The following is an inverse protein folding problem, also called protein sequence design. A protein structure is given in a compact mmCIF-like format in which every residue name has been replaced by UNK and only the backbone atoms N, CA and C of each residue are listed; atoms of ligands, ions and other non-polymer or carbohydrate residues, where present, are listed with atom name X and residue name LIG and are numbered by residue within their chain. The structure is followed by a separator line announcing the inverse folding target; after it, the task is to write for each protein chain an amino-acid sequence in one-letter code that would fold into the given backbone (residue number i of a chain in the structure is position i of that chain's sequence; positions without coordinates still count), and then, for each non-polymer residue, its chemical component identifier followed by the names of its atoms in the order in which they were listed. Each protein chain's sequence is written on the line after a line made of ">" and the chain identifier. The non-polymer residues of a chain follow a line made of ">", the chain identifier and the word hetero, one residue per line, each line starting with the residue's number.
data_IF_496227301077
#
_entry.id   IF_496227301077
#
_cell.length_a   1.000
_cell.length_b   1.000
_cell.length_c   1.000
_cell.angle_alpha   90.00
_cell.angle_beta   90.00
_cell.angle_gamma   90.00
#
_symmetry.space_group_name_H-M   'P 1'
#
loop_
_entity.id
_entity.type
_entity.pdbx_description
1 polymer ?
#
# COMPACT_ATOMS: atom_id res chain seq x y z
N UNK A 1 -4.82 5.60 -21.52
CA UNK A 1 -5.30 6.42 -20.40
C UNK A 1 -5.32 5.93 -18.88
N UNK A 2 -4.18 6.02 -17.87
CA UNK A 2 -4.35 5.12 -16.84
C UNK A 2 -5.51 6.45 -15.66
N UNK A 3 -6.00 7.34 -16.07
CA UNK A 3 -6.27 8.27 -15.18
C UNK A 3 -7.11 7.87 -13.91
N UNK A 4 -7.79 6.33 -13.96
CA UNK A 4 -8.88 5.90 -13.49
C UNK A 4 -8.39 3.94 -13.42
N UNK A 5 -6.90 3.68 -13.45
CA UNK A 5 -6.61 2.61 -13.13
C UNK A 5 -6.84 2.38 -11.83
N UNK A 6 -6.57 2.26 -10.72
CA UNK A 6 -6.93 2.33 -9.66
C UNK A 6 -8.02 1.74 -9.00
N UNK A 7 -9.43 2.21 -9.71
CA UNK A 7 -10.95 2.20 -9.36
C UNK A 7 -11.32 0.09 -9.55
N UNK A 8 -11.08 -0.06 -10.93
CA UNK A 8 -10.96 -1.52 -11.54
C UNK A 8 -10.05 -2.30 -10.56
N UNK A 9 -8.76 -1.71 -10.27
CA UNK A 9 -7.87 -2.48 -10.27
C UNK A 9 -7.60 -2.83 -8.61
N UNK A 10 -7.97 -2.18 -7.78
CA UNK A 10 -8.00 -2.10 -6.35
C UNK A 10 -8.57 -1.92 -5.61
N UNK A 11 -9.91 -1.04 -6.06
CA UNK A 11 -11.01 -0.65 -4.99
C UNK A 11 -11.64 -1.88 -4.04
N UNK A 12 -11.44 -3.18 -4.49
CA UNK A 12 -12.23 -4.37 -3.82
C UNK A 12 -11.13 -4.53 -2.26
N UNK A 13 -9.73 -4.23 -2.91
CA UNK A 13 -8.49 -3.77 -1.80
C UNK A 13 -8.59 -2.96 -0.86
N UNK A 14 -8.70 -1.93 -1.37
CA UNK A 14 -8.94 -0.67 -0.31
C UNK A 14 -9.97 -1.20 0.58
N UNK A 15 -11.02 -1.21 -0.08
CA UNK A 15 -12.59 -1.67 1.10
C UNK A 15 -12.70 -2.97 1.92
N UNK A 16 -11.87 -3.83 1.08
CA UNK A 16 -11.33 -5.00 2.11
C UNK A 16 -10.15 -4.83 2.99
N UNK A 17 -9.15 -3.83 3.24
CA UNK A 17 -8.48 -3.12 4.21
C UNK A 17 -9.18 -2.45 5.41
N UNK A 18 -10.35 -1.31 4.53
CA UNK A 18 -11.02 -0.54 5.67
C UNK A 18 -12.08 -1.58 6.32
N UNK A 19 -12.34 -2.80 5.56
CA UNK A 19 -13.59 -3.19 6.08
C UNK A 19 -12.91 -4.13 7.83
N UNK A 20 -11.79 -4.72 7.07
CA UNK A 20 -10.73 -5.72 8.21
C UNK A 20 -10.45 -4.59 9.48
N UNK A 21 -10.44 -3.28 9.29
CA UNK A 21 -9.86 -2.49 10.63
C UNK A 21 -11.19 -1.69 11.36
N UNK A 22 -11.99 -2.17 11.70
CA UNK A 22 -12.83 -1.92 12.36
C UNK A 22 -13.02 -0.77 12.92
N UNK A 23 -13.87 0.22 12.85
CA UNK A 23 -14.27 1.93 13.97
C UNK A 23 -14.16 1.70 15.21
N UNK A 24 -13.50 1.72 16.20
CA UNK A 24 -13.76 1.80 17.57
C UNK A 24 -15.30 2.28 17.89
N UNK A 25 -15.59 1.67 19.22
CA UNK A 25 -16.82 2.26 19.22
C UNK A 25 -16.30 3.57 20.15
N UNK A 26 -17.35 4.47 19.53
CA UNK A 26 -17.23 6.57 19.39
C UNK A 26 -16.24 6.85 18.40
N UNK A 27 -15.74 6.07 17.55
CA UNK A 27 -14.46 6.51 16.62
C UNK A 27 -15.65 6.85 15.08
N UNK A 28 -14.96 7.73 14.58
CA UNK A 28 -15.72 8.10 13.66
C UNK A 28 -14.22 7.30 12.07
N UNK A 29 -13.22 6.75 12.30
CA UNK A 29 -12.72 5.89 11.47
C UNK A 29 -11.74 4.86 12.18
N UNK A 30 -11.26 4.02 11.18
CA UNK A 30 -10.28 2.97 11.51
C UNK A 30 -8.86 3.39 12.55
N UNK A 31 -8.43 2.66 13.34
CA UNK A 31 -7.21 3.22 14.14
C UNK A 31 -5.74 2.98 13.09
N UNK A 32 -5.25 3.94 13.21
CA UNK A 32 -3.60 4.19 12.97
C UNK A 32 -3.05 2.55 13.12
N UNK A 33 -3.02 2.02 14.04
CA UNK A 33 -2.67 0.51 14.70
C UNK A 33 -3.21 -0.11 13.69
N UNK A 34 -4.08 -0.10 13.28
CA UNK A 34 -4.53 -1.15 12.49
C UNK A 34 -4.53 -1.12 10.97
N UNK A 35 -4.40 0.30 10.63
CA UNK A 35 -4.33 0.49 9.06
C UNK A 35 -2.91 0.10 8.56
N UNK A 36 -1.72 0.21 9.62
CA UNK A 36 -0.28 0.03 9.58
C UNK A 36 0.24 -0.72 8.78
N UNK A 37 -0.89 -2.30 8.95
CA UNK A 37 0.27 -3.64 7.97
C UNK A 37 -0.26 -2.99 6.28
N UNK A 38 -1.41 -2.09 6.42
CA UNK A 38 -1.80 -1.99 5.17
C UNK A 38 -1.37 -0.78 4.70
N UNK A 39 -0.93 0.01 4.64
CA UNK A 39 -0.36 1.58 4.47
C UNK A 39 0.70 1.37 3.76
N UNK A 40 0.82 1.54 2.57
CA UNK A 40 1.81 1.33 1.18
C UNK A 40 2.71 2.51 2.14
N UNK A 41 2.88 3.65 1.95
CA UNK A 41 3.52 4.74 3.29
C UNK A 41 3.20 5.24 4.64
N UNK A 42 4.18 5.62 5.02
CA UNK A 42 4.19 6.04 6.65
C UNK A 42 3.99 7.99 6.52
N UNK A 43 3.29 8.29 5.27
CA UNK A 43 2.55 9.55 4.98
C UNK A 43 1.43 9.26 5.93
N UNK A 44 1.63 10.59 7.01
CA UNK A 44 -0.14 10.71 7.60
C UNK A 44 -0.25 12.15 7.75
N UNK A 45 -1.37 12.44 7.84
CA UNK A 45 -2.04 13.67 7.90
C UNK A 45 -1.85 13.72 9.79
N UNK A 46 -1.68 15.48 9.94
CA UNK A 46 -2.11 15.89 11.03
C UNK A 46 -3.17 15.45 11.93
N UNK A 47 -2.98 14.95 12.94
CA UNK A 47 -4.37 14.98 13.77
C UNK A 47 -5.02 13.42 12.99
N UNK A 48 -4.85 13.09 11.96
CA UNK A 48 -5.77 12.06 11.52
C UNK A 48 -4.69 10.31 10.95
N UNK A 49 -4.80 9.94 9.88
CA UNK A 49 -4.26 8.76 10.12
C UNK A 49 -3.57 9.07 8.55
N UNK A 50 -3.35 7.70 7.88
CA UNK A 50 -2.53 7.12 6.91
C UNK A 50 -3.00 8.28 5.59
N UNK A 51 -2.31 8.93 4.97
CA UNK A 51 -2.77 9.94 3.94
C UNK A 51 -3.62 8.67 3.10
N UNK A 52 -3.19 7.47 2.95
CA UNK A 52 -3.84 6.36 1.56
C UNK A 52 -5.67 6.03 2.31
N UNK A 53 -5.28 6.38 3.59
CA UNK A 53 -6.63 6.19 4.18
C UNK A 53 -7.59 6.99 5.29
N UNK A 54 -7.03 8.32 4.89
CA UNK A 54 -7.32 9.35 5.80
C UNK A 54 -9.18 9.46 4.73
N UNK A 55 -9.69 10.10 5.92
CA UNK A 55 -11.35 10.53 5.24
C UNK A 55 -11.42 11.39 4.33
N UNK A 56 -11.70 11.03 3.36
CA UNK A 56 -12.11 12.00 2.23
C UNK A 56 -11.44 11.59 1.07
N UNK A 57 -10.27 10.97 1.27
CA UNK A 57 -9.15 10.04 0.44
C UNK A 57 -10.38 8.97 -0.03
N UNK A 58 -9.66 7.94 -0.97
CA UNK A 58 -10.12 7.22 -1.86
C UNK A 58 -8.98 5.93 -2.29
N UNK A 59 -9.01 5.18 -3.02
CA UNK A 59 -8.33 4.09 -3.86
C UNK A 59 -7.44 4.84 -4.37
N UNK A 60 -7.57 6.26 -5.18
CA UNK A 60 -6.73 7.18 -6.14
C UNK A 60 -5.21 6.81 -4.98
N UNK A 61 -5.75 7.64 -3.54
CA UNK A 61 -4.35 8.01 -2.40
C UNK A 61 -3.48 6.60 -2.16
N UNK A 62 -4.49 5.95 -2.01
CA UNK A 62 -4.10 4.51 -2.12
C UNK A 62 -3.01 3.99 -3.04
N UNK A 63 -3.19 4.02 -4.51
CA UNK A 63 -2.70 3.38 -5.61
C UNK A 63 -1.30 4.58 -5.72
N UNK A 64 -1.60 6.15 -5.71
CA UNK A 64 -0.63 7.13 -5.12
C UNK A 64 0.56 6.15 -4.23
N UNK A 65 0.76 6.05 -2.86
CA UNK A 65 1.24 5.91 -1.78
C UNK A 65 1.95 4.52 -2.28
N UNK A 66 1.05 3.69 -2.98
CA UNK A 66 2.07 2.44 -3.55
C UNK A 66 2.90 3.00 -4.31
N UNK A 67 2.82 3.79 -5.31
CA UNK A 67 3.59 3.97 -5.90
C UNK A 67 4.68 5.09 -5.59
N UNK A 68 4.39 5.76 -4.76
CA UNK A 68 5.36 6.47 -4.10
C UNK A 68 6.71 5.16 -3.27
N UNK A 69 5.86 4.00 -2.94
CA UNK A 69 6.57 3.17 -2.06
C UNK A 69 7.02 2.32 -2.88
N UNK A 70 7.06 1.96 -4.41
CA UNK A 70 7.74 1.15 -5.29
C UNK A 70 8.71 2.38 -5.61
N UNK A 71 8.62 3.57 -6.25
CA UNK A 71 10.19 4.18 -6.09
C UNK A 71 10.97 4.17 -4.71
N UNK A 72 10.77 4.46 -3.88
CA UNK A 72 11.69 4.73 -2.52
C UNK A 72 12.23 3.17 -2.49
N UNK A 73 11.39 1.82 -2.79
CA UNK A 73 11.76 0.49 -2.59
C UNK A 73 13.30 0.36 -3.39
N UNK A 74 12.51 0.48 -4.70
CA UNK A 74 13.40 0.28 -6.16
C UNK A 74 14.86 1.45 -5.68
N UNK A 75 14.84 2.50 -5.10
CA UNK A 75 15.92 3.43 -5.54
C UNK A 75 16.87 2.82 -4.00
N UNK A 76 16.40 2.00 -2.84
CA UNK A 76 17.34 1.38 -2.45
C UNK A 76 17.85 0.19 -2.74
N UNK A 77 17.13 -0.64 -3.21
CA UNK A 77 17.22 -1.70 -4.14
C UNK A 77 18.58 -1.77 -5.36
N UNK A 78 18.21 -0.73 -5.94
CA UNK A 78 19.25 -0.35 -7.03
C UNK A 78 20.42 0.16 -6.68
N UNK A 79 20.55 1.03 -5.40
CA UNK A 79 21.61 1.33 -4.52
C UNK A 79 22.50 0.28 -3.98
N UNK A 80 21.88 -1.12 -3.84
CA UNK A 80 22.27 -2.35 -3.39
C UNK A 80 22.55 -1.94 -1.79
N UNK A 81 21.12 -1.04 -0.83
CA UNK A 81 20.86 -0.68 0.43
C UNK A 81 20.05 -1.79 1.04
N UNK A 82 20.18 -2.18 1.92
CA UNK A 82 19.36 -3.19 2.47
C UNK A 82 17.89 -2.30 2.71
N UNK A 83 16.62 -2.79 2.31
CA UNK A 83 15.56 -2.75 2.78
C UNK A 83 15.11 -3.98 3.61
N UNK A 84 14.91 -3.48 4.82
CA UNK A 84 14.58 -3.99 6.25
C UNK A 84 13.10 -4.94 6.06
N UNK A 85 12.12 -4.12 5.38
CA UNK A 85 10.86 -4.80 5.64
C UNK A 85 9.99 -4.66 4.13
N UNK A 86 10.51 -4.94 3.44
CA UNK A 86 9.40 -4.71 1.58
C UNK A 86 8.43 -4.89 2.06
N UNK A 87 7.76 -3.96 1.69
CA UNK A 87 6.37 -3.63 1.38
C UNK A 87 5.45 -5.15 0.78
N UNK A 88 5.72 -5.37 -0.13
CA UNK A 88 5.49 -6.90 -1.16
C UNK A 88 5.44 -7.99 -0.01
N UNK A 89 6.42 -8.24 1.24
CA UNK A 89 6.16 -9.27 1.82
C UNK A 89 6.19 -9.21 3.66
N UNK A 90 4.81 -8.07 3.76
CA UNK A 90 4.29 -7.97 4.86
C UNK A 90 3.13 -9.21 5.17
N UNK A 91 2.09 -8.89 4.27
CA UNK A 91 1.21 -9.65 4.37
C UNK A 91 0.64 -10.03 2.31
N UNK A 92 -0.04 -11.05 2.10
CA UNK A 92 -0.84 -11.49 0.77
C UNK A 92 -1.67 -10.47 0.07
N UNK A 93 -2.28 -9.16 0.93
CA UNK A 93 -2.93 -7.68 0.41
C UNK A 93 -1.94 -7.14 0.30
N UNK A 94 -0.73 -6.90 0.34
CA UNK A 94 0.39 -6.20 0.10
C UNK A 94 0.91 -6.59 -1.02
N UNK A 95 1.03 -8.17 -1.01
CA UNK A 95 2.04 -8.83 -2.24
C UNK A 95 0.79 -8.72 -3.33
N UNK A 96 -0.31 -8.55 -3.22
CA UNK A 96 -0.74 -8.42 -4.33
C UNK A 96 -1.12 -7.08 -5.03
N UNK A 97 -1.22 -5.84 -3.99
CA UNK A 97 -1.29 -4.67 -4.44
C UNK A 97 -0.43 -4.41 -5.27
N UNK A 98 0.88 -4.98 -4.59
CA UNK A 98 2.06 -4.26 -5.52
C UNK A 98 2.23 -5.23 -6.57
N UNK A 99 2.06 -6.53 -6.64
CA UNK A 99 2.00 -6.78 -7.76
C UNK A 99 1.02 -6.37 -9.42
N UNK A 100 0.02 -5.83 -8.88
CA UNK A 100 -1.24 -4.94 -9.75
C UNK A 100 -0.62 -4.03 -9.98
N UNK A 101 0.25 -2.91 -9.44
CA UNK A 101 0.73 -1.79 -9.31
C UNK A 101 1.81 -2.24 -10.29
N UNK A 102 3.19 -2.91 -9.78
CA UNK A 102 4.08 -3.00 -10.73
C UNK A 102 3.93 -3.88 -11.98
N UNK A 103 2.93 -4.88 -12.65
CA UNK A 103 2.60 -5.11 -13.96
C UNK A 103 2.24 -3.99 -14.72
N UNK A 104 1.22 -3.04 -14.10
CA UNK A 104 0.76 -1.99 -15.21
C UNK A 104 1.79 -0.77 -15.76
N UNK A 105 2.70 -0.34 -14.00
CA UNK A 105 3.27 0.79 -14.77
C UNK A 105 5.02 0.60 -14.95
N UNK A 106 5.35 -0.77 -14.57
CA UNK A 106 6.70 -1.11 -14.58
C UNK A 106 6.97 -2.74 -15.33
N UNK A 107 5.93 -2.76 -16.28
CA UNK A 107 6.16 -3.68 -16.91
C UNK A 107 6.45 -5.63 -16.46
N UNK A 108 6.24 -5.24 -14.98
CA UNK A 108 6.94 -6.46 -14.14
C UNK A 108 8.16 -5.93 -13.72
N UNK A 109 9.06 -4.92 -14.41
CA UNK A 109 10.39 -4.37 -13.26
C UNK A 109 10.05 -4.61 -12.14
N UNK A 110 10.78 -5.32 -11.03
CA UNK A 110 10.90 -5.02 -9.72
C UNK A 110 12.02 -5.59 -8.85
N UNK A 111 12.83 -4.35 -8.76
CA UNK A 111 14.45 -5.17 -8.25
C UNK A 111 14.55 -4.91 -6.35
N UNK A 112 13.37 -4.80 -6.02
CA UNK A 112 13.07 -5.53 -4.50
C UNK A 112 13.43 -7.03 -4.07
N UNK A 113 13.96 -7.12 -3.30
CA UNK A 113 14.53 -8.51 -3.07
C UNK A 113 13.08 -9.48 -3.47
N UNK A 114 13.09 -10.61 -3.39
CA UNK A 114 11.99 -11.75 -3.36
C UNK A 114 12.03 -11.46 -1.65
N UNK A 115 10.50 -11.96 -1.50
CA UNK A 115 10.33 -12.52 0.26
C UNK A 115 10.89 -13.67 0.81
N UNK A 116 11.61 -13.87 1.80
CA UNK A 116 12.03 -15.36 2.18
C UNK A 116 11.07 -16.27 2.66
N UNK A 117 9.64 -15.95 1.94
CA UNK A 117 9.05 -16.94 1.92
C UNK A 117 7.44 -16.08 1.52
N UNK A 118 6.36 -17.26 1.02
CA UNK A 118 5.23 -16.57 0.46
C UNK A 118 4.55 -16.13 1.49
N UNK A 119 4.01 -14.55 1.38
CA UNK A 119 3.25 -13.67 2.17
C UNK A 119 1.59 -14.94 3.09
N UNK A 120 1.67 -14.58 4.12
CA UNK A 120 0.00 -15.18 4.71
C UNK A 120 -0.63 -14.64 4.68
#
# INVERSE_FOLDING_TARGET
>A
DHSWWSGPALQATYDGILARCPIPVGGKWPTRRCLRPWAPAQTTVKGGTYYAFQPGNDVHEYAAELGLRYFLEQREALASRRIAAPFKCANAVNAASWLLHVTEFHAGADAVPACPAPPR
#
